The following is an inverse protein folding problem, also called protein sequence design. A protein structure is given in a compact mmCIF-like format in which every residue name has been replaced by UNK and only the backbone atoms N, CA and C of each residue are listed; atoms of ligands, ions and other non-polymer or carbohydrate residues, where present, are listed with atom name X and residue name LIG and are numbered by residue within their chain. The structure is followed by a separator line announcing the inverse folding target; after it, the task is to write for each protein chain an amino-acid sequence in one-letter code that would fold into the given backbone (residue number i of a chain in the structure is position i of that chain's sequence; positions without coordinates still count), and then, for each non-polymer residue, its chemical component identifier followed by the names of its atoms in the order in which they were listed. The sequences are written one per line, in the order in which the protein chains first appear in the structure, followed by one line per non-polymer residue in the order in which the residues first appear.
data_IF_577162116250
#
_entry.id   IF_577162116250
#
_cell.length_a   1.000
_cell.length_b   1.000
_cell.length_c   1.000
_cell.angle_alpha   90.00
_cell.angle_beta   90.00
_cell.angle_gamma   90.00
#
_symmetry.space_group_name_H-M   'P 1'
#
loop_
_entity.id
_entity.type
_entity.pdbx_description
1 polymer ?
#
# COMPACT_ATOMS: atom_id res chain seq x y z
N UNK A 1 1.49 -21.42 11.46
CA UNK A 1 2.14 -21.23 12.00
C UNK A 1 2.30 -19.86 12.47
N UNK A 2 1.85 -19.77 14.01
CA UNK A 2 1.79 -18.48 14.59
C UNK A 2 2.82 -18.21 15.01
N UNK A 3 3.50 -18.81 15.37
CA UNK A 3 5.58 -18.37 15.85
C UNK A 3 6.49 -18.10 15.00
N UNK A 4 6.22 -18.19 13.86
CA UNK A 4 7.32 -18.47 13.06
C UNK A 4 7.25 -16.60 12.51
N UNK A 5 8.56 -16.19 12.85
CA UNK A 5 9.61 -15.16 12.78
C UNK A 5 10.11 -14.50 11.16
N UNK A 6 10.64 -15.90 10.97
CA UNK A 6 11.43 -15.64 9.78
C UNK A 6 10.85 -17.08 8.64
N UNK A 7 10.45 -16.30 7.38
CA UNK A 7 10.51 -17.52 6.31
C UNK A 7 11.75 -17.22 5.07
N UNK A 8 12.80 -17.86 5.15
CA UNK A 8 13.48 -18.16 3.80
C UNK A 8 13.25 -18.87 2.63
N UNK A 9 12.46 -18.21 1.21
CA UNK A 9 11.57 -19.19 0.53
C UNK A 9 12.42 -18.89 -1.21
N UNK A 10 13.89 -18.53 -0.90
CA UNK A 10 15.02 -18.14 -2.00
C UNK A 10 14.84 -19.76 -3.34
N UNK A 11 14.41 -19.28 -4.47
CA UNK A 11 15.21 -19.92 -5.54
C UNK A 11 14.18 -21.36 -5.75
N UNK A 12 12.57 -20.62 -5.41
CA UNK A 12 11.36 -21.67 -5.39
C UNK A 12 10.52 -21.51 -6.99
N UNK A 13 11.08 -20.61 -7.51
CA UNK A 13 9.83 -20.14 -8.80
C UNK A 13 8.96 -19.72 -8.33
N UNK A 14 9.09 -19.34 -7.58
CA UNK A 14 6.97 -18.20 -7.22
C UNK A 14 7.12 -17.21 -8.54
N UNK A 15 5.98 -16.97 -8.84
CA UNK A 15 6.02 -16.10 -9.72
C UNK A 15 4.64 -15.24 -10.20
N UNK A 16 3.73 -16.14 -9.15
CA UNK A 16 2.49 -14.73 -8.51
C UNK A 16 2.80 -14.51 -7.40
N UNK A 17 3.25 -13.14 -7.39
CA UNK A 17 3.82 -12.19 -5.91
C UNK A 17 2.32 -12.29 -5.02
N UNK A 18 1.25 -11.46 -5.72
CA UNK A 18 -0.05 -11.82 -4.82
C UNK A 18 -0.63 -12.63 -4.21
N UNK A 19 -1.08 -13.45 -4.70
CA UNK A 19 -1.05 -14.88 -3.93
C UNK A 19 -0.42 -15.66 -3.27
N UNK A 20 0.92 -15.22 -3.15
CA UNK A 20 2.38 -16.01 -2.27
C UNK A 20 1.85 -15.21 -1.25
N UNK A 21 2.22 -13.41 -1.46
CA UNK A 21 1.99 -12.77 -0.33
C UNK A 21 1.14 -13.00 0.53
N UNK A 22 0.05 -13.16 0.05
CA UNK A 22 -1.35 -13.45 0.66
C UNK A 22 -1.18 -14.59 1.40
N UNK A 23 -0.86 -15.39 0.54
CA UNK A 23 -1.02 -16.59 2.32
C UNK A 23 0.31 -17.00 2.83
N UNK A 24 1.73 -16.17 3.15
CA UNK A 24 2.38 -15.87 3.70
C UNK A 24 1.73 -15.24 4.84
N UNK A 25 1.46 -14.02 4.74
CA UNK A 25 0.56 -12.79 5.77
C UNK A 25 -0.58 -13.83 6.45
N UNK A 26 -1.16 -14.92 5.91
CA UNK A 26 -2.72 -15.31 6.64
C UNK A 26 -1.90 -16.53 7.20
N UNK A 27 -0.71 -17.58 6.98
CA UNK A 27 -0.21 -18.74 7.30
C UNK A 27 0.96 -18.14 8.83
N UNK A 28 1.57 -16.88 8.49
CA UNK A 28 2.62 -16.33 9.34
C UNK A 28 2.58 -14.81 9.74
N UNK A 29 1.38 -15.04 10.80
CA UNK A 29 0.63 -13.91 11.02
C UNK A 29 1.51 -12.70 12.21
N UNK A 30 2.46 -13.77 12.42
CA UNK A 30 3.91 -12.65 13.66
C UNK A 30 5.27 -12.57 12.49
N UNK A 31 5.29 -12.75 10.84
CA UNK A 31 6.24 -12.78 10.07
C UNK A 31 7.44 -11.11 10.07
N UNK A 32 8.24 -11.93 10.42
CA UNK A 32 9.62 -10.02 10.21
C UNK A 32 10.64 -10.47 9.45
N UNK A 33 10.87 -11.24 9.15
CA UNK A 33 12.05 -11.53 8.35
C UNK A 33 11.32 -12.52 6.70
N UNK A 34 11.58 -12.01 5.52
CA UNK A 34 10.86 -12.43 4.45
C UNK A 34 12.41 -12.70 3.70
N UNK A 35 12.65 -13.38 3.12
CA UNK A 35 13.70 -13.87 1.71
C UNK A 35 13.07 -14.59 0.67
N UNK A 36 12.92 -13.97 -0.38
CA UNK A 36 12.44 -14.43 -1.53
C UNK A 36 13.57 -14.21 -2.61
N UNK A 37 14.75 -13.97 -2.62
CA UNK A 37 15.78 -13.24 -3.31
C UNK A 37 15.09 -14.91 -4.56
N UNK A 38 15.84 -14.48 -5.93
CA UNK A 38 15.97 -15.47 -7.01
C UNK A 38 14.34 -16.35 -7.22
N UNK A 39 13.20 -15.73 -7.07
CA UNK A 39 12.21 -16.17 -7.52
C UNK A 39 11.44 -15.28 -8.59
N UNK A 40 10.73 -15.72 -9.66
CA UNK A 40 10.16 -14.81 -10.74
C UNK A 40 9.59 -13.76 -10.46
N UNK A 41 8.65 -13.83 -9.39
CA UNK A 41 7.70 -13.08 -8.68
C UNK A 41 8.78 -11.60 -7.75
N UNK A 42 9.95 -11.90 -7.54
CA UNK A 42 11.30 -11.40 -6.76
C UNK A 42 11.89 -10.51 -7.90
N UNK A 43 11.99 -9.87 -8.67
CA UNK A 43 12.65 -9.58 -9.63
C UNK A 43 13.56 -8.49 -9.06
N UNK A 44 14.98 -8.85 -9.02
CA UNK A 44 16.44 -8.31 -8.86
C UNK A 44 17.69 -7.74 -9.53
N UNK A 45 18.52 -8.24 -9.76
CA UNK A 45 19.64 -8.01 -10.30
C UNK A 45 20.00 -9.24 -10.74
N UNK A 46 20.13 -10.22 -9.88
CA UNK A 46 20.19 -11.79 -9.96
C UNK A 46 19.38 -12.63 -11.09
N UNK A 47 18.44 -12.39 -10.96
CA UNK A 47 17.50 -12.95 -12.31
C UNK A 47 16.95 -12.07 -13.42
N UNK A 48 17.95 -10.82 -13.45
CA UNK A 48 17.42 -10.01 -14.99
C UNK A 48 16.58 -8.70 -14.54
N UNK A 49 15.97 -8.92 -13.27
CA UNK A 49 14.88 -7.53 -13.34
C UNK A 49 15.73 -6.20 -12.87
N UNK A 50 15.07 -5.22 -13.56
CA UNK A 50 15.70 -4.07 -13.63
C UNK A 50 15.69 -3.15 -12.27
N UNK A 51 15.71 -1.84 -11.59
CA UNK A 51 16.15 -1.55 -10.19
C UNK A 51 14.62 -1.24 -10.27
N UNK A 52 13.65 -0.39 -10.61
CA UNK A 52 12.80 0.15 -10.84
C UNK A 52 11.53 -1.53 -10.72
N UNK A 53 11.70 -2.54 -11.59
CA UNK A 53 10.83 -3.70 -11.27
C UNK A 53 11.30 -4.23 -9.60
N UNK A 54 12.59 -4.23 -9.16
CA UNK A 54 13.00 -4.45 -7.71
C UNK A 54 12.34 -3.36 -6.92
N UNK A 55 12.28 -2.28 -6.96
CA UNK A 55 11.44 -1.41 -6.07
C UNK A 55 10.28 -1.30 -6.05
N UNK A 56 9.99 -1.87 -7.41
CA UNK A 56 8.62 -1.98 -7.52
C UNK A 56 7.58 -3.40 -6.55
N UNK A 57 8.15 -4.41 -6.30
CA UNK A 57 7.84 -5.20 -5.66
C UNK A 57 8.47 -5.18 -4.39
N UNK A 58 9.55 -5.01 -3.93
CA UNK A 58 9.69 -4.28 -2.63
C UNK A 58 8.52 -3.41 -2.06
N UNK A 59 8.21 -2.53 -3.00
CA UNK A 59 7.12 -1.45 -2.37
C UNK A 59 5.91 -2.68 -2.07
N UNK A 60 5.31 -3.04 -3.41
CA UNK A 60 4.47 -3.67 -2.74
C UNK A 60 4.61 -4.68 -1.87
N UNK A 61 5.53 -5.81 -1.60
CA UNK A 61 5.40 -6.81 -0.44
C UNK A 61 5.26 -6.27 1.00
N UNK A 62 5.77 -4.93 1.18
CA UNK A 62 6.15 -4.19 2.48
C UNK A 62 4.82 -3.86 2.94
N UNK A 63 3.86 -3.26 1.36
CA UNK A 63 2.35 -2.67 1.63
C UNK A 63 1.26 -3.60 1.98
N UNK A 64 1.47 -4.85 1.92
CA UNK A 64 0.82 -5.92 2.23
C UNK A 64 1.17 -6.45 3.62
N UNK A 65 2.39 -6.58 4.18
CA UNK A 65 2.96 -6.88 5.24
C UNK A 65 3.15 -5.96 6.02
N UNK A 66 2.75 -4.95 6.75
CA UNK A 66 2.78 -4.32 7.93
C UNK A 66 4.47 -4.13 9.18
N UNK A 67 3.63 -5.86 9.48
CA UNK A 67 4.67 -6.10 10.22
C UNK A 67 6.55 -6.75 10.24
N UNK A 68 6.51 -6.50 8.66
CA UNK A 68 7.78 -7.08 8.03
C UNK A 68 9.03 -6.09 8.47
N UNK A 69 9.87 -6.33 8.75
CA UNK A 69 11.32 -5.78 9.49
C UNK A 69 12.37 -6.05 8.55
N UNK A 70 12.79 -7.40 7.72
CA UNK A 70 13.80 -7.48 6.59
C UNK A 70 13.32 -8.03 5.35
N UNK A 71 13.26 -7.51 4.29
CA UNK A 71 13.16 -8.30 3.49
C UNK A 71 14.32 -8.63 2.34
N UNK A 72 14.75 -9.82 1.83
CA UNK A 72 15.60 -9.79 1.08
C UNK A 72 17.02 -9.42 1.44
N UNK A 73 17.71 -9.39 2.84
CA UNK A 73 18.71 -9.23 3.58
C UNK A 73 18.95 -7.71 3.64
N UNK A 74 17.82 -6.78 3.70
CA UNK A 74 17.58 -5.42 3.72
C UNK A 74 16.37 -5.03 4.81
N UNK A 75 16.58 -4.01 5.78
CA UNK A 75 16.08 -3.42 6.45
C UNK A 75 14.72 -2.38 5.77
N UNK A 76 13.48 -3.16 6.28
CA UNK A 76 12.60 -1.92 5.80
C UNK A 76 11.97 -0.72 6.65
N UNK A 77 12.99 0.75 5.93
CA UNK A 77 12.84 1.81 6.58
C UNK A 77 11.72 2.17 6.60
N UNK A 78 11.18 3.00 7.49
CA UNK A 78 9.92 4.13 7.27
C UNK A 78 9.67 4.40 6.25
N UNK A 79 10.48 5.45 5.50
CA UNK A 79 10.73 6.00 4.34
C UNK A 79 9.70 5.43 3.53
N UNK A 80 10.13 3.66 3.44
CA UNK A 80 10.05 3.02 2.27
C UNK A 80 8.24 2.08 2.60
N UNK A 81 7.68 2.59 3.94
CA UNK A 81 6.67 1.97 4.28
C UNK A 81 5.68 3.09 4.01
N UNK A 82 6.07 4.42 4.31
CA UNK A 82 5.17 5.71 4.02
C UNK A 82 4.87 5.43 2.66
N UNK A 83 6.27 5.34 1.94
CA UNK A 83 6.02 5.46 0.40
C UNK A 83 5.03 3.97 -0.15
N UNK A 84 5.40 2.54 0.56
CA UNK A 84 4.29 1.80 0.04
C UNK A 84 3.36 1.70 0.57
N UNK A 85 2.55 2.29 1.83
CA UNK A 85 1.22 2.55 1.76
C UNK A 85 0.77 3.45 0.59
N UNK A 86 1.14 4.50 0.16
CA UNK A 86 0.59 5.73 -0.52
C UNK A 86 0.89 5.09 -1.88
N UNK A 87 1.54 4.05 -2.46
CA UNK A 87 1.42 3.72 -3.88
C UNK A 87 0.18 2.47 -3.84
N UNK A 88 0.36 1.40 -2.80
CA UNK A 88 -0.49 0.20 -2.90
C UNK A 88 -1.34 0.40 -1.25
N UNK A 89 -2.39 0.93 -1.44
CA UNK A 89 -3.57 1.38 -1.12
C UNK A 89 -3.72 -0.05 -0.61
N UNK A 90 -3.29 -0.60 0.40
CA UNK A 90 -4.56 -1.38 1.25
C UNK A 90 -5.88 -1.74 1.26
N UNK A 91 -6.67 -2.14 -0.04
CA UNK A 91 -8.00 -2.22 0.21
C UNK A 91 -8.30 -3.04 1.51
N UNK A 92 -8.11 -2.25 2.80
CA UNK A 92 -8.48 -2.57 4.16
C UNK A 92 -10.13 -2.96 3.34
N UNK A 93 -10.61 -4.01 3.45
CA UNK A 93 -12.12 -4.97 3.81
C UNK A 93 -12.91 -3.65 4.78
N UNK A 94 -13.41 -3.24 4.92
CA UNK A 94 -13.87 -2.14 5.78
C UNK A 94 -15.03 -0.85 5.89
N UNK A 95 -16.44 -1.22 5.32
CA UNK A 95 -17.34 0.22 5.52
C UNK A 95 -16.42 1.62 5.83
N UNK A 96 -16.08 2.28 5.14
CA UNK A 96 -15.33 3.62 5.63
C UNK A 96 -16.55 4.28 4.59
N UNK A 97 -17.93 5.14 5.43
CA UNK A 97 -18.72 5.66 4.91
C UNK A 97 -18.56 7.02 3.93
N UNK A 98 -18.67 6.78 2.95
CA UNK A 98 -18.53 7.86 1.91
C UNK A 98 -19.17 9.52 2.70
N UNK A 99 -18.40 9.96 3.66
CA UNK A 99 -18.92 11.33 4.16
C UNK A 99 -18.89 12.06 2.65
N UNK A 100 -20.45 11.98 2.34
CA UNK A 100 -21.09 13.54 1.47
C UNK A 100 -20.65 14.95 2.56
N UNK A 101 -19.68 15.09 1.14
CA UNK A 101 -19.30 16.34 1.15
C UNK A 101 -20.82 17.35 1.24
N UNK A 102 -21.81 17.88 2.19
CA UNK A 102 -22.91 18.35 2.23
C UNK A 102 -22.58 19.70 1.98
N UNK A 103 -22.84 19.94 0.60
CA UNK A 103 -23.16 21.41 0.25
C UNK A 103 -24.14 22.14 -0.16
N UNK A 104 -24.49 23.00 1.20
CA UNK A 104 -25.91 23.87 0.95
C UNK A 104 -25.83 24.41 2.37
N UNK A 105 -25.49 25.98 2.67
CA UNK A 105 -26.55 26.93 2.90
C UNK A 105 -26.13 27.72 3.44
N UNK A 106 -25.91 29.02 2.94
CA UNK A 106 -27.51 29.75 2.93
C UNK A 106 -26.74 31.29 2.38
N UNK A 107 -27.79 31.23 1.56
CA UNK A 107 -28.27 33.11 0.90
C UNK A 107 -28.04 34.07 1.62
N UNK A 108 -27.35 35.27 1.25
CA UNK A 108 -27.83 36.71 1.70
C UNK A 108 -28.15 37.45 0.57
N UNK A 109 -29.21 37.72 0.61
CA UNK A 109 -30.41 38.61 -0.47
C UNK A 109 -30.11 39.46 0.63
N UNK A 110 -29.40 40.65 -0.19
CA UNK A 110 -29.37 42.18 0.16
C UNK A 110 -30.37 42.46 -0.67
N UNK A 111 -31.10 43.24 -0.68
CA UNK A 111 -32.03 43.95 -1.62
C UNK A 111 -31.66 45.58 -1.11
N UNK A 112 -31.61 46.22 -2.39
CA UNK A 112 -31.15 47.90 -2.58
C UNK A 112 -32.46 48.15 -2.72
N UNK A 113 -33.30 49.35 -2.00
CA UNK A 113 -34.67 49.71 -2.63
C UNK A 113 -34.25 50.66 -3.80
N UNK A 114 -35.16 50.67 -4.88
CA UNK A 114 -35.62 51.74 -5.63
C UNK A 114 -36.09 52.69 -5.28
N UNK A 115 -35.70 53.95 -5.30
CA UNK A 115 -36.36 55.19 -5.69
C UNK A 115 -36.55 55.83 -7.00
N UNK A 116 -37.73 55.71 -7.22
CA UNK A 116 -38.58 56.38 -8.17
C UNK A 116 -38.78 57.93 -9.10
N UNK A 117 -37.82 57.96 -10.11
CA UNK A 117 -38.84 59.32 -10.87
C UNK A 117 -38.30 60.84 -10.61
N UNK A 118 -37.98 61.27 -11.77
CA UNK A 118 -38.63 62.79 -12.12
C UNK A 118 -37.35 63.82 -11.66
N UNK A 119 -37.18 64.86 -12.91
CA UNK A 119 -37.63 65.58 -13.75
C UNK A 119 -36.75 64.95 -14.97
#
# INVERSE_FOLDING_TARGET
MPSVTTVCINKNKINNLPLFVEEIRRKFPSIRILSMMNNEAAPSYFNGGSLTQHIDYRQYVISQIPSLEILDDTEVLEKERVQARKTYRLQRGGLSSRSKKDNSSRKHIQRKPNSIIRQ
#
